data_IF_390825989852
#
_entry.id   IF_390825989852
#
_cell.length_a   1.000
_cell.length_b   1.000
_cell.length_c   1.000
_cell.angle_alpha   90.00
_cell.angle_beta   90.00
_cell.angle_gamma   90.00
#
_symmetry.space_group_name_H-M   'P 1'
#
loop_
_entity.id
_entity.type
_entity.pdbx_description
1 polymer ?
#
# COMPACT_ATOMS: atom_id res chain seq x y z
N UNK A 1 -8.60 -11.06 2.42
CA UNK A 1 -8.05 -9.86 2.32
C UNK A 1 -7.60 -9.35 3.64
N UNK A 2 -8.73 -9.19 4.24
CA UNK A 2 -8.92 -8.56 5.89
C UNK A 2 -8.16 -9.49 6.38
N UNK A 3 -7.77 -10.41 6.66
CA UNK A 3 -6.48 -11.20 7.80
C UNK A 3 -5.16 -10.88 7.18
N UNK A 4 -4.99 -10.79 5.97
CA UNK A 4 -3.74 -10.55 5.63
C UNK A 4 -3.16 -9.17 6.10
N UNK A 5 -3.73 -8.39 5.58
CA UNK A 5 -3.75 -6.65 6.29
C UNK A 5 -3.51 -6.87 8.07
N UNK A 6 -4.50 -7.68 8.58
CA UNK A 6 -4.14 -7.63 9.85
C UNK A 6 -3.48 -8.18 10.30
N UNK A 7 -3.19 -9.04 9.40
CA UNK A 7 -1.31 -10.10 10.39
C UNK A 7 -0.05 -8.58 9.88
N UNK A 8 -0.31 -8.40 8.84
CA UNK A 8 0.70 -7.34 8.58
C UNK A 8 1.22 -6.16 9.29
N UNK A 9 -0.25 -5.50 9.79
CA UNK A 9 -0.09 -4.70 10.99
C UNK A 9 -0.36 -4.81 12.65
N UNK A 10 -0.36 -5.97 12.51
CA UNK A 10 0.42 -7.18 13.88
C UNK A 10 1.85 -7.11 13.76
N UNK A 11 2.24 -7.63 12.61
CA UNK A 11 3.86 -7.67 12.52
C UNK A 11 4.50 -6.09 12.47
N UNK A 12 4.84 -6.02 13.66
CA UNK A 12 5.80 -4.69 13.78
C UNK A 12 6.51 -4.85 12.73
N UNK A 13 7.45 -5.40 12.21
CA UNK A 13 8.77 -5.82 11.09
C UNK A 13 8.25 -4.94 9.96
N UNK A 14 6.87 -5.53 9.27
CA UNK A 14 6.53 -5.64 7.88
C UNK A 14 5.59 -3.75 8.04
N UNK A 15 5.13 -4.16 9.25
CA UNK A 15 4.51 -2.46 9.23
C UNK A 15 5.25 -1.45 9.01
N UNK A 16 6.58 -1.29 9.86
CA UNK A 16 7.42 -0.60 10.02
C UNK A 16 8.20 -0.63 8.30
N UNK A 17 8.12 -1.16 7.72
CA UNK A 17 8.66 -1.48 6.39
C UNK A 17 7.68 -0.75 5.78
N UNK A 18 6.47 -0.80 5.75
CA UNK A 18 4.86 -0.55 4.48
C UNK A 18 5.38 1.05 5.04
N UNK A 19 5.58 1.31 6.06
CA UNK A 19 5.30 2.97 6.80
C UNK A 19 6.32 3.30 6.45
N UNK A 20 7.08 2.88 6.11
CA UNK A 20 8.65 3.46 5.51
C UNK A 20 8.67 3.90 3.96
N UNK A 21 8.15 2.36 3.20
CA UNK A 21 7.35 2.94 1.75
C UNK A 21 6.48 4.29 1.40
N UNK A 22 5.41 4.44 2.24
CA UNK A 22 4.86 5.40 2.45
C UNK A 22 5.42 6.26 2.67
N UNK A 23 6.50 6.49 3.22
CA UNK A 23 6.98 8.00 3.88
C UNK A 23 7.88 8.20 2.73
N UNK A 24 8.73 6.91 1.18
CA UNK A 24 9.36 7.58 0.46
C UNK A 24 8.54 7.96 -0.35
N UNK A 25 7.25 7.57 -0.58
CA UNK A 25 6.73 8.25 -1.32
C UNK A 25 6.30 9.78 -1.36
N UNK A 26 5.61 10.03 -0.20
CA UNK A 26 5.28 11.23 0.35
C UNK A 26 6.38 11.89 0.05
N UNK A 27 7.89 11.86 0.54
CA UNK A 27 8.85 12.42 0.26
C UNK A 27 9.37 12.81 -1.07
N UNK A 28 9.04 12.00 -2.17
CA UNK A 28 9.30 12.25 -3.42
C UNK A 28 8.13 12.95 -4.30
N UNK A 29 7.38 13.33 -3.19
CA UNK A 29 6.04 13.93 -3.63
C UNK A 29 4.74 13.27 -4.56
N UNK A 30 5.00 11.54 -4.57
CA UNK A 30 4.16 10.91 -5.51
C UNK A 30 3.21 10.45 -4.64
N UNK A 31 2.08 10.86 -4.64
CA UNK A 31 0.56 10.54 -4.38
C UNK A 31 -0.01 9.50 -5.04
N UNK A 32 -0.09 8.94 -6.40
CA UNK A 32 -0.34 8.24 -7.03
C UNK A 32 0.31 7.18 -7.64
N UNK A 33 0.78 5.86 -6.86
CA UNK A 33 1.74 4.68 -7.45
C UNK A 33 0.79 3.92 -8.13
N UNK A 34 1.28 3.06 -8.98
CA UNK A 34 0.71 2.22 -9.95
C UNK A 34 2.03 0.85 -9.22
N UNK A 35 1.20 -0.27 -9.38
CA UNK A 35 1.71 -1.41 -9.03
C UNK A 35 3.26 -1.72 -9.54
N UNK A 36 3.41 -1.65 -10.48
CA UNK A 36 4.98 -1.95 -11.02
C UNK A 36 5.83 -1.00 -10.29
N UNK A 37 5.36 0.47 -9.51
CA UNK A 37 6.05 0.83 -8.89
C UNK A 37 6.44 0.77 -7.64
N UNK A 38 5.33 0.43 -6.85
CA UNK A 38 5.49 -0.48 -5.43
C UNK A 38 6.26 -1.51 -5.71
N UNK A 39 6.22 -2.56 -6.67
CA UNK A 39 6.82 -3.42 -6.36
C UNK A 39 8.37 -3.30 -6.49
N UNK A 40 8.48 -2.20 -7.73
CA UNK A 40 10.01 -1.31 -7.48
C UNK A 40 10.58 -1.19 -6.35
N UNK A 41 10.20 -0.36 -5.63
CA UNK A 41 10.34 0.91 -4.27
C UNK A 41 10.18 0.04 -3.26
N UNK A 42 9.82 -1.57 -3.41
CA UNK A 42 9.87 -2.84 -2.30
C UNK A 42 10.93 -3.39 -2.32
N UNK A 43 11.28 -4.15 -3.75
CA UNK A 43 12.41 -4.29 -4.36
C UNK A 43 13.75 -3.76 -3.80
N UNK A 44 13.79 -1.99 -4.19
CA UNK A 44 14.97 -1.11 -3.64
C UNK A 44 15.20 -1.38 -2.43
N UNK A 45 14.18 -1.23 -1.57
CA UNK A 45 14.23 -0.98 -0.21
C UNK A 45 14.80 -2.28 0.46
N UNK A 46 14.19 -3.33 -0.21
CA UNK A 46 14.73 -5.01 0.67
C UNK A 46 15.87 -4.80 0.04
N UNK A 47 16.67 -4.40 -0.94
CA UNK A 47 17.97 -4.61 -1.14
C UNK A 47 18.41 -3.39 -0.72
N UNK A 48 18.60 -2.41 -0.02
CA UNK A 48 19.19 -1.72 0.27
C UNK A 48 19.04 -1.36 1.91
N UNK A 49 17.93 -2.39 2.58
CA UNK A 49 18.51 -2.67 3.96
C UNK A 49 19.03 -4.47 4.13
N UNK A 50 19.22 -4.92 3.10
CA UNK A 50 19.78 -6.09 3.05
C UNK A 50 18.99 -7.67 3.86
N UNK A 51 17.99 -7.07 3.03
CA UNK A 51 16.33 -8.17 4.02
C UNK A 51 16.85 -9.13 3.07
N UNK A 52 16.08 -10.25 4.08
CA UNK A 52 16.66 -11.74 3.42
C UNK A 52 15.50 -12.08 2.43
N UNK A 53 16.21 -12.76 1.22
CA UNK A 53 15.34 -12.62 0.08
C UNK A 53 13.98 -13.42 0.07
N UNK A 54 13.76 -14.18 1.40
CA UNK A 54 12.68 -14.72 1.59
C UNK A 54 11.48 -13.47 1.93
N UNK A 55 12.34 -12.64 2.13
CA UNK A 55 11.52 -11.08 3.34
C UNK A 55 10.55 -10.64 2.08
N UNK A 56 11.33 -10.50 0.69
CA UNK A 56 10.85 -10.08 -0.65
C UNK A 56 9.92 -10.93 -1.63
N UNK A 57 10.05 -11.76 -1.57
CA UNK A 57 9.45 -13.34 -1.74
C UNK A 57 8.52 -13.70 -1.31
N UNK A 58 8.40 -13.66 0.47
CA UNK A 58 7.17 -14.85 0.87
C UNK A 58 6.42 -14.13 2.18
N UNK A 59 6.88 -12.85 2.45
CA UNK A 59 6.38 -11.93 3.84
C UNK A 59 5.15 -12.07 3.01
N UNK A 60 4.02 -11.83 4.29
CA UNK A 60 2.95 -11.06 4.42
C UNK A 60 2.66 -9.62 3.25
N UNK A 61 3.80 -8.82 3.63
CA UNK A 61 3.91 -7.91 2.84
C UNK A 61 4.03 -7.89 1.33
N UNK A 62 5.03 -9.10 1.22
CA UNK A 62 5.58 -9.24 0.17
C UNK A 62 3.84 -9.72 -1.05
N UNK A 63 2.98 -10.38 -0.46
CA UNK A 63 2.24 -10.57 -0.98
C UNK A 63 0.63 -9.77 -1.13
N UNK A 64 0.79 -8.96 0.30
CA UNK A 64 -0.02 -7.82 0.01
C UNK A 64 0.03 -6.74 -1.59
N UNK A 65 1.52 -6.39 -1.69
CA UNK A 65 2.11 -5.41 -2.31
C UNK A 65 2.25 -5.74 -4.08
N UNK A 66 2.27 -7.14 -3.58
CA UNK A 66 1.83 -7.87 -5.44
C UNK A 66 0.06 -8.05 -5.82
N UNK A 67 -0.60 -7.94 -5.05
CA UNK A 67 -2.28 -7.70 -4.96
C UNK A 67 -2.64 -6.42 -5.34
N UNK A 68 -1.46 -5.43 -4.62
CA UNK A 68 -1.84 -3.99 -4.95
C UNK A 68 -1.75 -3.99 -6.23
N UNK A 69 -2.64 -3.32 -6.53
CA UNK A 69 -2.55 -2.30 -8.29
C UNK A 69 -2.53 -0.99 -7.93
N UNK A 70 -2.68 -0.45 -7.01
CA UNK A 70 -2.97 1.15 -7.17
C UNK A 70 -2.99 1.70 -5.57
N UNK A 71 -1.77 2.78 -5.27
CA UNK A 71 -1.68 3.36 -4.02
C UNK A 71 -1.69 4.44 -4.13
N UNK A 72 -2.67 5.42 -3.41
CA UNK A 72 -3.29 6.67 -3.46
C UNK A 72 -2.72 7.08 -1.80
N UNK A 73 -2.27 8.43 -1.90
CA UNK A 73 -1.78 8.73 -0.64
C UNK A 73 -2.37 10.34 -0.48
N UNK A 74 -3.21 10.39 0.21
CA UNK A 74 -4.21 11.84 0.75
C UNK A 74 -3.63 11.99 2.32
N UNK A 75 -3.56 13.02 2.49
CA UNK A 75 -2.90 13.72 3.91
C UNK A 75 -3.44 12.75 5.00
N UNK A 76 -4.85 12.74 4.99
CA UNK A 76 -5.50 12.13 6.39
C UNK A 76 -5.88 10.20 5.76
N UNK A 77 -5.13 9.77 4.75
CA UNK A 77 -5.44 8.23 4.27
C UNK A 77 -4.54 8.03 3.39
N UNK A 78 -4.16 6.76 3.61
CA UNK A 78 -3.47 5.91 2.53
C UNK A 78 -4.23 4.74 1.85
N UNK A 79 -4.60 4.88 0.57
CA UNK A 79 -5.45 3.58 -0.16
C UNK A 79 -5.21 3.20 -0.99
N UNK A 80 -5.44 1.69 -0.93
CA UNK A 80 -4.74 0.43 -1.34
C UNK A 80 -5.96 0.06 -2.39
N UNK A 81 -5.83 0.00 -3.88
CA UNK A 81 -6.62 -1.14 -4.31
C UNK A 81 -5.72 -2.37 -4.69
N UNK A 82 -6.81 -3.42 -4.04
CA UNK A 82 -5.79 -4.53 -3.90
C UNK A 82 -6.91 -5.64 -5.60
N UNK A 83 -6.51 -6.18 -5.96
CA UNK A 83 -7.01 -7.15 -7.00
C UNK A 83 -5.97 -8.41 -6.94
N UNK A 84 -6.77 -9.26 -5.99
CA UNK A 84 -5.55 -10.86 -5.64
C UNK A 84 -5.94 -11.65 -6.95
N UNK A 85 -7.33 -11.84 -7.51
CA UNK A 85 -7.85 -12.52 -9.05
C UNK A 85 -7.98 -11.79 -9.78
N UNK A 86 -8.02 -11.95 -10.80
CA UNK A 86 -9.05 -11.43 -12.20
C UNK A 86 -10.25 -11.74 -12.03
N UNK A 87 -10.88 -10.19 -11.85
CA UNK A 87 -12.62 -9.86 -11.73
C UNK A 87 -12.49 -9.61 -10.25
N UNK A 88 -11.92 -9.54 -9.59
CA UNK A 88 -11.91 -9.56 -7.94
C UNK A 88 -11.31 -7.51 -7.96
N UNK A 89 -11.91 -7.05 -7.18
CA UNK A 89 -11.82 -5.69 -6.49
C UNK A 89 -11.80 -5.18 -4.93
N UNK A 90 -10.95 -4.62 -4.30
CA UNK A 90 -10.96 -4.62 -3.11
C UNK A 90 -10.42 -3.25 -2.72
N UNK A 91 -11.14 -2.10 -2.13
CA UNK A 91 -10.13 -0.64 -1.93
C UNK A 91 -10.18 -0.80 -0.24
N UNK A 92 -9.42 -0.53 0.15
CA UNK A 92 -8.63 -0.42 1.90
C UNK A 92 -8.17 0.78 1.88
N UNK A 93 -8.79 1.94 2.88
CA UNK A 93 -8.14 2.74 3.25
C UNK A 93 -7.48 2.45 4.66
N UNK A 94 -6.46 3.15 5.07
CA UNK A 94 -5.59 3.67 6.10
C UNK A 94 -5.46 5.01 6.69
N UNK A 95 -5.14 4.55 7.92
CA UNK A 95 -4.61 5.91 8.77
C UNK A 95 -3.59 6.19 8.17
N UNK A 96 -2.90 7.70 8.12
CA UNK A 96 -1.53 7.71 7.83
C UNK A 96 -0.20 7.10 8.56
N UNK A 97 -0.83 6.15 9.88
CA UNK A 97 0.08 5.54 10.64
C UNK A 97 -0.07 4.34 11.05
N UNK A 98 -1.04 3.38 10.07
CA UNK A 98 -1.35 1.94 9.82
C UNK A 98 -1.93 1.76 11.11
N UNK A 99 -2.48 2.56 12.04
CA UNK A 99 -3.73 1.65 13.28
C UNK A 99 -4.93 1.40 12.67
N UNK A 100 -5.33 1.53 12.09
CA UNK A 100 -6.38 1.85 11.42
C UNK A 100 -6.88 1.85 10.39
N UNK A 101 -7.47 0.37 10.10
CA UNK A 101 -7.94 0.71 8.51
C UNK A 101 -9.22 0.10 8.31
N UNK A 102 -9.60 0.37 7.13
CA UNK A 102 -11.34 -0.06 6.81
C UNK A 102 -11.55 -0.18 5.82
N UNK A 103 -12.38 -1.51 4.91
CA UNK A 103 -13.11 -2.07 3.63
C UNK A 103 -13.72 -0.77 3.06
N UNK A 104 -13.38 -0.27 1.69
CA UNK A 104 -14.53 1.02 1.37
C UNK A 104 -14.79 1.00 0.40
N UNK A 105 -16.47 1.45 -0.03
CA UNK A 105 -16.27 0.68 -1.48
C UNK A 105 -15.78 1.56 -2.29
N UNK A 106 -16.04 1.43 -3.93
CA UNK A 106 -15.85 1.94 -5.14
C UNK A 106 -15.76 3.10 -5.11
N UNK A 107 -17.35 3.58 -4.72
CA UNK A 107 -17.34 5.35 -4.95
C UNK A 107 -16.28 6.19 -3.93
N UNK A 108 -16.07 5.60 -3.21
CA UNK A 108 -14.62 6.32 -2.22
C UNK A 108 -13.83 6.77 -2.76
N UNK A 109 -12.98 5.24 -4.01
CA UNK A 109 -12.28 5.54 -4.05
C UNK A 109 -12.20 6.36 -5.08
N UNK A 110 -13.02 6.32 -6.07
CA UNK A 110 -13.51 7.48 -7.28
C UNK A 110 -13.34 8.72 -6.64
N UNK A 111 -14.45 9.03 -5.38
CA UNK A 111 -14.06 10.38 -5.14
C UNK A 111 -12.90 11.00 -4.60
N UNK A 112 -12.02 9.86 -3.95
CA UNK A 112 -10.32 10.26 -3.86
C UNK A 112 -9.51 10.31 -4.43
N UNK A 113 -10.10 10.22 -6.15
CA UNK A 113 -9.15 10.26 -7.38
C UNK A 113 -9.59 11.61 -7.50
N UNK A 114 -10.97 11.96 -7.74
CA UNK A 114 -11.80 13.30 -8.04
C UNK A 114 -10.86 14.15 -7.34
N UNK A 115 -10.31 14.21 -6.02
CA UNK A 115 -9.93 14.99 -5.00
C UNK A 115 -8.29 15.25 -5.23
N UNK A 116 -7.63 13.62 -6.11
CA UNK A 116 -6.74 13.85 -6.30
C UNK A 116 -6.33 14.69 -7.75
N UNK A 117 -7.31 14.39 -8.34
CA UNK A 117 -6.92 15.73 -10.00
C UNK A 117 -7.53 17.17 -9.59
N UNK A 118 -8.12 17.66 -8.62
CA UNK A 118 -9.47 18.33 -8.17
C UNK A 118 -8.65 19.43 -7.27
N UNK A 119 -7.29 18.80 -7.16
CA UNK A 119 -6.16 19.70 -6.09
C UNK A 119 -5.50 20.79 -7.11
N UNK A 120 -5.49 21.90 -7.44
CA UNK A 120 -4.48 22.86 -8.35
C UNK A 120 -3.02 22.64 -7.39
#
# INVERSE_FOLDING_TARGET
MNQLIATILQNIEEKIVLQQLIDQFRRSKQRYILKNEILQAFAEYCQDNSKPAHFLHSSHLAHLLQYTHELLLEDDRVWLVLRPWIGSQEIWAFDPTLNEYQAMPPKAMLEARDRFVGRP
#
